data_IF_190561778727
#
_entry.id   IF_190561778727
#
_cell.length_a   1.000
_cell.length_b   1.000
_cell.length_c   1.000
_cell.angle_alpha   90.00
_cell.angle_beta   90.00
_cell.angle_gamma   90.00
#
_symmetry.space_group_name_H-M   'P 1'
#
loop_
_entity.id
_entity.type
_entity.pdbx_description
1 polymer ?
#
# COMPACT_ATOMS: atom_id res chain seq x y z
N UNK A 1 11.92 39.09 31.05
CA UNK A 1 10.84 39.03 29.94
C UNK A 1 11.53 38.41 28.91
N UNK A 2 12.84 38.18 28.63
CA UNK A 2 13.42 37.62 27.53
C UNK A 2 13.66 36.20 27.12
N UNK A 3 13.74 35.67 28.68
CA UNK A 3 14.01 34.03 28.70
C UNK A 3 11.99 33.64 28.17
N UNK A 4 10.90 34.17 28.38
CA UNK A 4 9.59 33.51 27.53
C UNK A 4 9.57 33.90 26.42
N UNK A 5 10.36 34.64 25.85
CA UNK A 5 10.08 34.58 23.97
C UNK A 5 10.75 33.24 22.92
N UNK A 6 12.16 33.48 23.82
CA UNK A 6 12.81 31.53 23.37
C UNK A 6 12.08 30.83 23.71
N UNK A 7 11.16 30.03 24.53
CA UNK A 7 10.72 29.04 24.95
C UNK A 7 9.51 29.36 23.73
N UNK A 8 9.04 30.17 23.08
CA UNK A 8 7.72 30.29 22.30
C UNK A 8 8.47 30.23 21.23
N UNK A 9 9.57 30.58 20.52
CA UNK A 9 9.92 30.28 19.33
C UNK A 9 10.27 28.34 18.91
N UNK A 10 10.90 27.67 20.24
CA UNK A 10 10.91 26.50 20.06
C UNK A 10 9.67 25.64 19.69
N UNK A 11 8.49 26.05 20.39
CA UNK A 11 7.45 25.18 20.07
C UNK A 11 6.71 25.32 19.09
N UNK A 12 7.16 26.32 17.69
CA UNK A 12 6.97 26.28 16.40
C UNK A 12 7.94 25.62 15.69
N UNK A 13 8.62 24.78 15.84
CA UNK A 13 9.75 23.56 15.30
C UNK A 13 8.37 22.77 14.75
N UNK A 14 7.68 22.68 13.42
CA UNK A 14 6.69 22.33 12.76
C UNK A 14 7.39 20.90 12.99
N UNK A 15 6.32 19.79 13.20
CA UNK A 15 6.51 18.75 13.43
C UNK A 15 6.33 17.65 12.04
N UNK A 16 8.26 17.18 11.92
CA UNK A 16 8.07 16.27 10.72
C UNK A 16 6.78 15.31 10.69
N UNK A 17 6.14 16.32 9.58
CA UNK A 17 4.88 15.40 9.09
C UNK A 17 5.12 13.56 8.03
N UNK A 18 5.03 12.81 8.97
CA UNK A 18 5.15 11.53 8.08
C UNK A 18 4.83 11.52 6.82
N UNK A 19 5.27 11.03 5.40
CA UNK A 19 5.00 11.09 4.49
C UNK A 19 3.22 9.83 4.29
N UNK A 20 2.28 10.44 4.26
CA UNK A 20 1.11 9.69 4.38
C UNK A 20 0.62 9.85 3.13
N UNK A 21 0.29 9.06 1.87
CA UNK A 21 -0.07 8.66 0.72
C UNK A 21 -1.49 9.05 1.14
N UNK A 22 -2.82 9.75 0.41
CA UNK A 22 -4.10 9.54 0.29
C UNK A 22 -4.04 8.45 -1.03
N UNK A 23 -4.86 7.27 -0.84
CA UNK A 23 -5.26 6.26 -2.02
C UNK A 23 -6.24 6.80 -2.50
N UNK A 24 -6.82 6.83 -3.82
CA UNK A 24 -8.10 6.95 -4.71
C UNK A 24 -8.10 5.91 -5.44
N UNK A 25 -9.19 4.85 -5.18
CA UNK A 25 -9.04 4.07 -6.24
C UNK A 25 -9.93 4.56 -7.71
N UNK A 26 -9.11 4.63 -8.72
CA UNK A 26 -9.59 5.09 -9.48
C UNK A 26 -10.74 4.73 -10.49
N UNK A 27 -10.67 3.62 -10.82
CA UNK A 27 -11.92 2.85 -11.01
C UNK A 27 -11.68 0.83 -11.85
N UNK A 28 -12.54 0.52 -12.44
CA UNK A 28 -12.20 -0.54 -13.34
C UNK A 28 -12.91 -0.26 -14.69
N UNK A 29 -12.50 -1.47 -15.40
CA UNK A 29 -12.67 -1.25 -16.85
C UNK A 29 -14.08 -2.40 -16.81
N UNK A 30 -15.44 -2.21 -17.51
CA UNK A 30 -16.57 -2.46 -17.71
C UNK A 30 -16.62 -3.80 -17.46
N UNK A 31 -15.83 -5.09 -17.52
CA UNK A 31 -15.57 -6.23 -17.30
C UNK A 31 -14.81 -6.25 -15.94
N UNK A 32 -14.39 -5.71 -15.32
CA UNK A 32 -13.60 -5.43 -14.17
C UNK A 32 -12.22 -5.91 -14.08
N UNK A 33 -11.84 -6.64 -15.73
CA UNK A 33 -10.45 -7.25 -16.15
C UNK A 33 -9.25 -5.96 -15.47
N UNK A 34 -9.47 -4.85 -15.60
CA UNK A 34 -8.74 -3.75 -15.48
C UNK A 34 -8.90 -2.79 -14.47
N UNK A 35 -7.82 -2.17 -13.67
CA UNK A 35 -8.48 -1.10 -12.43
C UNK A 35 -7.17 -0.40 -12.64
N UNK A 36 -7.63 0.68 -11.83
CA UNK A 36 -6.31 1.72 -11.66
C UNK A 36 -6.36 2.05 -10.30
N UNK A 37 -5.38 2.50 -9.58
CA UNK A 37 -5.27 3.10 -7.97
C UNK A 37 -4.79 4.27 -8.54
N UNK A 38 -4.76 5.77 -8.10
CA UNK A 38 -4.06 6.27 -7.65
C UNK A 38 -3.76 6.83 -6.23
N UNK A 39 -2.39 7.74 -6.34
CA UNK A 39 -2.09 7.89 -4.89
C UNK A 39 -1.54 9.30 -4.88
N UNK A 40 -1.57 10.16 -3.96
CA UNK A 40 -0.84 11.13 -3.64
C UNK A 40 -0.44 11.76 -2.23
N UNK A 41 0.68 12.20 -2.45
CA UNK A 41 1.21 12.80 -0.98
C UNK A 41 2.20 14.45 -0.98
N UNK A 42 2.91 14.34 -0.05
CA UNK A 42 3.94 14.99 0.35
C UNK A 42 4.86 14.23 0.82
N UNK A 43 6.37 13.92 0.34
CA UNK A 43 7.32 13.36 0.66
C UNK A 43 8.16 14.18 2.05
N UNK A 44 8.17 13.62 2.51
CA UNK A 44 8.98 13.63 3.91
C UNK A 44 9.98 14.39 3.98
N UNK A 45 10.58 15.49 4.89
CA UNK A 45 12.17 16.27 4.48
C UNK A 45 12.14 17.03 3.17
N UNK A 46 11.70 16.45 2.00
CA UNK A 46 11.95 17.56 0.99
C UNK A 46 10.36 18.43 0.57
N UNK A 47 9.64 18.40 1.04
CA UNK A 47 8.13 18.87 0.92
C UNK A 47 7.34 18.48 -0.51
N UNK A 48 7.68 18.06 -1.46
CA UNK A 48 7.95 17.35 -2.56
C UNK A 48 6.22 16.95 -2.63
N UNK A 49 5.47 17.45 -3.05
CA UNK A 49 4.04 16.91 -3.76
C UNK A 49 4.75 15.81 -4.76
N UNK A 50 3.96 14.95 -4.41
CA UNK A 50 3.65 13.52 -5.75
C UNK A 50 2.39 13.41 -5.81
N UNK A 51 2.46 12.81 -7.02
CA UNK A 51 0.97 11.98 -7.06
C UNK A 51 1.52 10.73 -8.23
N UNK A 52 1.18 9.78 -7.94
CA UNK A 52 1.23 8.29 -8.86
C UNK A 52 0.14 7.56 -9.30
N UNK A 53 -0.29 7.02 -10.00
CA UNK A 53 -1.31 6.35 -10.89
C UNK A 53 -0.55 4.77 -11.60
N UNK A 54 -1.36 3.99 -11.35
CA UNK A 54 -1.41 2.42 -11.47
C UNK A 54 -2.33 2.02 -12.19
N UNK A 55 -2.24 1.42 -13.57
CA UNK A 55 -3.05 0.63 -14.59
C UNK A 55 -2.26 -1.16 -14.42
N UNK A 56 -3.70 -1.89 -13.78
CA UNK A 56 -3.13 -3.13 -13.36
C UNK A 56 -4.22 -4.10 -14.64
N UNK A 57 -3.35 -5.29 -15.05
CA UNK A 57 -4.58 -5.92 -15.26
C UNK A 57 -4.97 -7.25 -14.05
N UNK A 58 -6.48 -7.50 -13.94
CA UNK A 58 -6.69 -7.65 -12.92
C UNK A 58 -6.45 -9.23 -12.72
N UNK A 59 -6.83 -10.08 -14.02
CA UNK A 59 -6.77 -11.24 -13.97
C UNK A 59 -5.43 -11.75 -14.02
N UNK A 60 -4.04 -10.90 -14.28
CA UNK A 60 -3.21 -11.38 -14.10
C UNK A 60 -2.30 -11.05 -12.71
N UNK A 61 -2.91 -9.98 -11.98
CA UNK A 61 -2.03 -9.32 -11.01
C UNK A 61 -0.93 -8.81 -11.49
N UNK A 62 -0.94 -7.82 -12.99
CA UNK A 62 0.29 -7.48 -13.58
C UNK A 62 -0.22 -5.75 -13.72
N UNK A 63 1.17 -5.31 -13.01
CA UNK A 63 1.49 -3.74 -13.59
C UNK A 63 1.27 -3.41 -15.05
N UNK A 64 0.60 -2.69 -15.87
CA UNK A 64 0.44 -2.45 -17.01
C UNK A 64 1.19 -1.36 -17.04
N UNK A 65 0.62 -0.57 -16.72
CA UNK A 65 1.26 0.69 -16.87
C UNK A 65 1.28 1.77 -15.45
N UNK A 66 2.27 2.77 -14.93
CA UNK A 66 2.74 3.88 -13.97
C UNK A 66 3.20 4.62 -14.22
N UNK A 67 2.50 6.12 -13.78
CA UNK A 67 2.51 7.23 -14.13
C UNK A 67 2.80 7.89 -12.78
N UNK A 68 4.13 8.66 -13.18
CA UNK A 68 4.40 9.39 -11.72
C UNK A 68 4.98 10.75 -12.21
N UNK A 69 4.73 12.02 -11.27
CA UNK A 69 5.04 13.22 -11.14
C UNK A 69 5.25 13.86 -9.62
N UNK A 70 6.44 14.52 -9.42
CA UNK A 70 6.92 15.14 -8.53
C UNK A 70 7.25 16.10 -8.34
N UNK A 71 6.86 17.65 -8.00
CA UNK A 71 7.42 18.95 -7.91
C UNK A 71 8.57 18.65 -7.37
N UNK A 72 9.73 19.37 -7.99
CA UNK A 72 11.04 19.80 -7.33
C UNK A 72 11.22 21.31 -6.68
N UNK A 73 9.89 21.93 -6.28
CA UNK A 73 10.23 22.75 -5.39
C UNK A 73 8.94 22.23 -4.54
N UNK A 74 9.45 22.75 -3.04
CA UNK A 74 8.55 22.61 -1.64
C UNK A 74 7.58 23.69 -1.97
N UNK A 75 6.69 23.89 -2.23
CA UNK A 75 5.68 24.58 -1.51
C UNK A 75 4.21 24.51 -0.74
N UNK A 76 4.85 23.59 -0.48
CA UNK A 76 3.89 22.60 1.22
C UNK A 76 2.68 21.85 0.48
N UNK A 77 2.70 21.38 -0.65
CA UNK A 77 1.61 20.69 -1.18
C UNK A 77 0.90 21.25 -2.10
N UNK A 78 -0.08 22.50 -1.98
CA UNK A 78 -1.48 22.64 -1.93
C UNK A 78 -1.61 22.71 -3.64
N UNK A 79 -1.20 24.27 -4.09
CA UNK A 79 -1.29 24.27 -5.99
C UNK A 79 -0.18 22.96 -6.39
N UNK A 80 0.75 23.13 -6.18
CA UNK A 80 1.58 22.09 -6.93
C UNK A 80 0.80 20.39 -7.08
N UNK A 81 0.50 20.33 -5.59
CA UNK A 81 0.04 18.60 -5.95
C UNK A 81 -1.43 18.70 -6.87
N UNK A 82 -2.20 19.43 -6.57
CA UNK A 82 -3.12 19.80 -8.16
C UNK A 82 -2.72 19.28 -9.18
N UNK A 83 -2.00 20.53 -9.55
CA UNK A 83 -0.68 20.25 -11.11
C UNK A 83 -0.52 18.64 -11.36
N UNK A 84 0.41 18.44 -10.05
CA UNK A 84 0.85 17.22 -10.13
C UNK A 84 -0.20 16.18 -10.99
N UNK A 85 -1.55 15.98 -9.84
CA UNK A 85 -2.67 15.39 -10.66
C UNK A 85 -3.39 15.15 -11.50
N UNK A 86 -3.30 16.55 -12.01
CA UNK A 86 -3.78 17.05 -13.61
C UNK A 86 -3.24 16.54 -14.31
N UNK A 87 -1.78 16.63 -14.48
CA UNK A 87 -0.62 16.21 -15.21
C UNK A 87 -0.53 14.36 -15.85
N UNK A 88 -0.46 14.01 -14.06
CA UNK A 88 -0.58 12.14 -14.12
C UNK A 88 -1.86 11.69 -14.61
N UNK A 89 -3.31 12.35 -14.29
CA UNK A 89 -4.52 11.51 -15.42
C UNK A 89 -4.33 12.60 -17.20
N UNK A 90 -3.97 13.55 -17.28
CA UNK A 90 -3.95 13.54 -18.32
C UNK A 90 -2.83 12.29 -19.80
N UNK A 91 -1.57 12.37 -18.82
CA UNK A 91 -0.83 11.20 -19.56
C UNK A 91 -1.87 9.35 -19.54
N UNK A 92 -2.40 9.54 -18.33
CA UNK A 92 -2.79 8.26 -18.42
C UNK A 92 -4.37 8.04 -18.98
N UNK A 93 -5.06 9.69 -19.21
CA UNK A 93 -6.05 8.88 -20.30
C UNK A 93 -5.91 8.77 -21.33
N UNK A 94 -5.07 8.55 -21.99
CA UNK A 94 -4.88 7.68 -23.57
C UNK A 94 -5.38 6.30 -22.76
N UNK A 95 -4.87 5.46 -22.20
CA UNK A 95 -4.87 3.68 -21.01
C UNK A 95 -5.64 3.84 -20.90
N UNK A 96 -6.51 4.54 -20.14
CA UNK A 96 -7.30 4.64 -19.59
C UNK A 96 -8.89 4.62 -20.36
N UNK A 97 -8.94 5.86 -21.13
CA UNK A 97 -10.11 5.14 -22.25
C UNK A 97 -10.11 4.20 -22.88
N UNK A 98 -8.76 3.90 -23.79
CA UNK A 98 -9.05 2.57 -24.21
C UNK A 98 -9.11 0.82 -23.77
N UNK A 99 -8.80 1.27 -21.92
CA UNK A 99 -9.14 -0.07 -21.28
C UNK A 99 -10.63 0.14 -20.80
N UNK A 100 -11.17 1.44 -21.46
CA UNK A 100 -12.52 1.76 -20.65
C UNK A 100 -12.71 1.90 -19.05
N UNK A 101 -11.56 2.04 -18.71
CA UNK A 101 -11.41 2.70 -16.49
C UNK A 101 -12.31 3.79 -16.42
N UNK A 102 -12.95 3.91 -16.14
CA UNK A 102 -13.67 4.76 -15.22
C UNK A 102 -13.75 5.29 -13.66
N UNK A 103 -13.79 6.30 -13.39
CA UNK A 103 -14.74 6.62 -11.88
C UNK A 103 -15.59 6.48 -11.69
N UNK A 104 -16.45 6.60 -12.54
CA UNK A 104 -17.98 6.43 -12.71
C UNK A 104 -18.19 4.58 -11.99
N UNK A 105 -16.81 3.77 -12.62
CA UNK A 105 -17.27 2.10 -12.03
C UNK A 105 -16.20 1.79 -11.20
N UNK A 106 -16.55 2.33 -9.77
CA UNK A 106 -15.31 2.29 -8.66
C UNK A 106 -15.32 0.66 -8.00
N UNK A 107 -16.70 0.25 -8.54
CA UNK A 107 -17.06 -1.15 -8.34
C UNK A 107 -17.47 -1.31 -6.96
N UNK A 108 -17.78 -2.29 -6.00
CA UNK A 108 -19.03 -2.17 -4.67
C UNK A 108 -17.66 -2.30 -4.15
N UNK A 109 -17.57 -1.68 -2.92
CA UNK A 109 -16.62 -1.99 -1.51
C UNK A 109 -17.34 -2.57 -0.65
N UNK A 110 -16.61 -3.75 -0.43
CA UNK A 110 -17.02 -4.64 0.58
C UNK A 110 -16.76 -4.63 1.91
N UNK A 111 -15.21 -4.50 1.78
CA UNK A 111 -14.39 -3.69 3.04
C UNK A 111 -13.62 -3.01 3.24
N UNK A 112 -13.73 -1.96 4.06
CA UNK A 112 -12.66 -0.95 4.26
C UNK A 112 -12.71 -0.41 5.16
N UNK A 113 -11.31 -0.27 5.60
CA UNK A 113 -10.32 0.11 7.24
C UNK A 113 -9.35 1.48 6.74
N UNK A 114 -9.35 2.36 7.85
CA UNK A 114 -8.40 3.08 7.91
C UNK A 114 -7.45 2.57 8.24
N UNK A 115 -6.25 2.32 7.53
CA UNK A 115 -4.90 1.79 7.92
C UNK A 115 -4.16 2.39 9.62
N UNK A 116 -4.15 1.81 10.35
CA UNK A 116 -3.27 2.24 12.20
C UNK A 116 -2.28 3.16 11.99
N UNK A 117 -2.02 3.81 12.61
CA UNK A 117 -0.66 5.07 12.69
C UNK A 117 0.15 3.80 13.14
N UNK A 118 1.16 3.13 12.45
CA UNK A 118 2.24 2.47 12.97
C UNK A 118 3.56 2.88 13.03
N UNK A 119 4.17 2.44 14.13
CA UNK A 119 6.04 3.48 13.88
C UNK A 119 6.85 2.67 14.08
N UNK A 120 8.17 2.54 13.18
CA UNK A 120 8.97 1.54 13.01
C UNK A 120 9.24 0.88 13.91
N UNK A 121 9.06 0.07 15.00
CA UNK A 121 9.81 -0.66 16.20
C UNK A 121 11.39 -1.28 16.23
N UNK A 122 12.54 -0.66 17.11
CA UNK A 122 13.35 -0.77 16.57
C UNK A 122 13.66 -2.36 16.73
N UNK A 123 14.25 -3.12 15.50
CA UNK A 123 14.53 -4.17 15.75
C UNK A 123 15.46 -5.07 16.64
N UNK A 124 15.36 -5.10 17.54
CA UNK A 124 15.87 -6.04 18.67
C UNK A 124 16.18 -7.51 18.16
N UNK A 125 16.98 -8.38 18.38
CA UNK A 125 17.90 -9.67 17.99
C UNK A 125 16.73 -10.23 18.03
N UNK A 126 15.92 -10.26 19.61
CA UNK A 126 14.39 -11.01 20.13
C UNK A 126 13.49 -10.91 19.36
N UNK A 127 13.07 -10.43 18.77
CA UNK A 127 11.56 -10.21 17.50
C UNK A 127 11.63 -10.75 16.87
N UNK A 128 12.48 -11.70 16.45
CA UNK A 128 12.30 -12.99 15.48
C UNK A 128 12.23 -14.48 16.38
N UNK A 129 11.27 -14.93 16.29
CA UNK A 129 10.97 -16.33 17.23
C UNK A 129 12.08 -17.24 16.42
N UNK A 130 12.92 -18.25 17.35
CA UNK A 130 13.95 -18.92 16.89
C UNK A 130 13.88 -19.73 15.72
N UNK A 131 14.84 -19.76 14.57
CA UNK A 131 14.64 -20.53 13.44
C UNK A 131 13.81 -21.89 13.13
N UNK A 132 12.88 -22.26 12.68
CA UNK A 132 12.68 -23.52 11.73
C UNK A 132 13.63 -23.89 10.96
N UNK A 133 14.35 -24.68 11.23
CA UNK A 133 15.34 -25.25 9.93
C UNK A 133 14.55 -25.35 8.56
N UNK A 134 14.96 -24.44 7.25
CA UNK A 134 14.58 -24.90 6.29
C UNK A 134 13.30 -23.31 5.99
N UNK A 135 12.73 -22.70 6.75
CA UNK A 135 11.84 -21.49 6.57
C UNK A 135 12.11 -20.55 8.08
N UNK A 136 12.43 -19.43 7.57
CA UNK A 136 12.22 -17.94 9.01
C UNK A 136 10.83 -18.17 9.76
N UNK A 137 10.97 -17.89 10.80
CA UNK A 137 9.69 -17.93 11.50
C UNK A 137 8.56 -16.99 11.07
N UNK A 138 7.99 -17.18 9.91
CA UNK A 138 6.82 -16.26 9.45
C UNK A 138 5.78 -16.02 10.72
N UNK A 139 5.43 -14.67 10.82
CA UNK A 139 4.58 -14.51 12.09
C UNK A 139 3.28 -14.79 11.11
N UNK A 140 2.18 -15.08 12.66
CA UNK A 140 0.59 -15.71 11.50
C UNK A 140 0.25 -14.53 10.99
N UNK A 141 -0.65 -14.77 9.81
CA UNK A 141 -0.90 -13.56 9.18
C UNK A 141 -2.50 -13.10 9.43
N UNK A 142 -1.81 -11.80 9.33
CA UNK A 142 -3.18 -11.12 9.54
C UNK A 142 -4.59 -11.68 8.87
N UNK A 143 -5.82 -12.13 9.88
CA UNK A 143 -6.89 -12.21 9.25
C UNK A 143 -7.98 -11.19 9.19
N UNK A 144 -8.65 -10.93 7.98
CA UNK A 144 -10.02 -10.43 7.72
C UNK A 144 -11.24 -11.16 7.26
N UNK A 145 -11.92 -11.62 8.23
CA UNK A 145 -13.47 -12.03 7.29
C UNK A 145 -14.25 -11.01 6.95
N UNK A 146 -14.98 -11.39 5.68
CA UNK A 146 -15.96 -10.62 5.21
C UNK A 146 -16.50 -11.47 4.63
N UNK A 147 -18.39 -11.14 4.62
CA UNK A 147 -19.32 -11.57 4.29
C UNK A 147 -19.80 -10.87 3.35
N UNK A 148 -19.53 -11.65 1.80
CA UNK A 148 -19.87 -11.40 0.66
C UNK A 148 -20.73 -12.04 0.16
N UNK A 149 -22.37 -11.49 0.25
CA UNK A 149 -22.89 -12.48 -0.69
C UNK A 149 -23.56 -14.17 -0.42
N UNK A 150 -23.15 -13.73 0.71
CA UNK A 150 -24.18 -15.24 1.75
C UNK A 150 -22.89 -16.17 1.91
N UNK A 151 -21.79 -15.63 1.53
CA UNK A 151 -20.43 -16.26 1.36
C UNK A 151 -19.62 -15.92 2.17
N UNK A 152 -18.73 -16.74 3.54
CA UNK A 152 -17.39 -16.03 4.23
C UNK A 152 -16.54 -15.83 3.21
N UNK A 153 -16.05 -14.69 3.19
CA UNK A 153 -14.45 -14.64 2.57
C UNK A 153 -13.35 -14.32 3.49
N UNK A 154 -12.47 -15.33 3.74
CA UNK A 154 -11.18 -14.98 4.53
C UNK A 154 -10.29 -14.57 3.82
N UNK A 155 -9.66 -13.12 3.99
CA UNK A 155 -8.28 -12.34 3.49
C UNK A 155 -7.14 -13.19 4.55
N UNK A 156 -6.08 -13.68 4.06
CA UNK A 156 -5.11 -13.80 4.99
C UNK A 156 -4.33 -12.82 4.21
N UNK A 157 -3.02 -11.98 5.56
CA UNK A 157 -2.04 -11.51 4.70
C UNK A 157 -0.94 -11.70 6.07
N UNK A 158 -0.07 -12.40 5.09
CA UNK A 158 1.62 -12.67 5.72
C UNK A 158 2.00 -11.20 5.73
N UNK A 159 3.18 -11.01 6.32
CA UNK A 159 4.74 -10.30 6.27
C UNK A 159 5.95 -11.17 6.18
N UNK A 160 5.92 -11.21 4.84
CA UNK A 160 7.47 -12.41 4.39
C UNK A 160 8.44 -12.20 5.30
N UNK A 161 9.14 -12.12 5.91
CA UNK A 161 10.95 -11.84 5.85
C UNK A 161 11.57 -12.19 4.83
N UNK A 162 12.14 -11.16 4.20
CA UNK A 162 13.20 -11.07 3.92
C UNK A 162 14.41 -10.34 4.68
N UNK A 163 15.81 -10.69 4.24
CA UNK A 163 16.93 -10.44 5.15
C UNK A 163 17.52 -9.21 4.88
N UNK A 164 18.59 -8.59 5.21
CA UNK A 164 18.94 -7.04 5.03
C UNK A 164 19.23 -6.80 4.12
N UNK A 165 19.07 -6.13 2.93
CA UNK A 165 19.27 -5.61 1.18
C UNK A 165 19.45 -5.06 1.32
N UNK A 166 20.67 -4.51 -0.08
CA UNK A 166 21.64 -3.46 -0.33
C UNK A 166 20.64 -1.77 -0.59
N UNK A 167 19.19 -2.65 -1.02
CA UNK A 167 18.00 -1.53 -1.22
C UNK A 167 17.13 -1.07 -0.07
N UNK A 168 17.46 -1.94 1.65
CA UNK A 168 17.46 -0.90 2.94
C UNK A 168 18.36 -1.35 3.79
N UNK A 169 19.86 -0.37 3.28
CA UNK A 169 20.85 -0.22 4.17
C UNK A 169 20.12 0.04 5.87
N UNK A 170 20.92 -0.67 6.49
CA UNK A 170 20.71 -0.56 8.28
C UNK A 170 20.85 1.35 8.70
N UNK A 171 20.13 1.70 8.85
CA UNK A 171 20.02 3.30 9.43
C UNK A 171 19.60 3.78 10.20
N UNK A 172 20.81 3.80 11.04
CA UNK A 172 20.75 3.87 12.86
C UNK A 172 20.03 2.39 13.13
N UNK A 173 19.33 2.34 14.46
CA UNK A 173 18.32 1.89 15.24
C UNK A 173 17.25 0.77 14.31
N UNK A 174 17.25 1.23 12.86
CA UNK A 174 16.32 0.59 12.11
C UNK A 174 16.95 -0.64 11.55
N UNK A 175 16.53 -1.62 11.54
CA UNK A 175 17.20 -2.66 11.13
C UNK A 175 16.57 -2.71 9.72
N UNK A 176 17.66 -2.65 8.51
CA UNK A 176 18.14 -2.72 7.00
C UNK A 176 17.18 -4.08 7.02
N UNK A 177 16.20 -4.53 7.55
CA UNK A 177 14.95 -5.62 7.19
C UNK A 177 14.04 -5.05 6.22
N UNK A 178 13.99 -5.80 4.74
CA UNK A 178 12.59 -5.81 4.52
C UNK A 178 11.86 -6.79 4.23
N UNK A 179 10.24 -6.32 4.79
CA UNK A 179 9.87 -7.62 4.12
C UNK A 179 8.33 -7.64 2.99
N UNK A 180 8.14 -8.75 2.25
CA UNK A 180 7.37 -9.02 1.45
C UNK A 180 5.94 -9.40 1.66
N UNK A 181 5.07 -8.91 1.00
CA UNK A 181 3.54 -9.64 1.13
C UNK A 181 3.31 -11.22 0.54
N UNK A 182 2.52 -11.41 1.07
CA UNK A 182 1.69 -12.82 0.60
C UNK A 182 0.25 -12.81 1.06
N UNK A 183 -0.85 -12.46 -0.06
CA UNK A 183 -1.92 -12.44 0.25
C UNK A 183 -3.06 -13.24 -0.33
N UNK A 184 -3.52 -13.69 0.15
CA UNK A 184 -4.60 -15.14 0.28
C UNK A 184 -6.23 -14.78 0.22
N UNK A 185 -6.82 -15.21 -0.24
CA UNK A 185 -8.38 -14.89 -0.08
C UNK A 185 -9.00 -16.97 0.04
N UNK A 186 -9.74 -17.04 0.95
CA UNK A 186 -10.13 -18.14 0.84
C UNK A 186 -11.70 -17.87 1.09
N UNK A 187 -12.45 -18.44 0.26
CA UNK A 187 -14.21 -18.55 0.15
C UNK A 187 -14.75 -19.42 0.86
N UNK A 188 -15.79 -19.55 1.65
CA UNK A 188 -16.55 -20.68 1.86
C UNK A 188 -18.35 -20.53 1.45
N UNK A 189 -18.46 -20.93 0.63
CA UNK A 189 -20.14 -20.93 0.23
C UNK A 189 -20.90 -21.94 0.34
N UNK A 190 -20.51 -22.92 0.54
CA UNK A 190 -21.30 -24.52 1.06
C UNK A 190 -20.41 -24.94 2.11
N UNK A 191 -20.99 -26.03 3.18
CA UNK A 191 -20.20 -26.43 4.07
C UNK A 191 -19.53 -27.46 3.02
N UNK A 192 -18.04 -27.55 3.90
CA UNK A 192 -16.67 -28.33 3.05
C UNK A 192 -16.41 -28.24 1.82
N UNK A 193 -16.68 -26.77 1.38
CA UNK A 193 -16.35 -26.36 0.01
C UNK A 193 -15.31 -25.05 0.46
N UNK A 194 -13.75 -25.28 0.44
CA UNK A 194 -13.48 -24.17 0.96
C UNK A 194 -12.59 -23.88 -0.50
N UNK A 195 -11.80 -22.86 -1.10
CA UNK A 195 -11.65 -22.37 -2.30
C UNK A 195 -10.48 -21.29 -2.05
N UNK A 196 -9.20 -21.49 -1.91
CA UNK A 196 -7.95 -20.58 -1.74
C UNK A 196 -7.42 -20.39 -2.93
N UNK A 197 -7.58 -18.62 -2.93
CA UNK A 197 -6.89 -18.15 -4.22
C UNK A 197 -5.34 -17.82 -3.61
N UNK A 198 -4.50 -17.51 -4.32
CA UNK A 198 -3.37 -16.84 -4.03
C UNK A 198 -3.06 -15.88 -4.74
N UNK A 199 -3.61 -13.92 -4.41
CA UNK A 199 -3.08 -12.92 -5.10
C UNK A 199 -1.87 -12.17 -5.41
N UNK A 200 -1.53 -12.74 -4.14
CA UNK A 200 -0.18 -11.61 -4.61
C UNK A 200 0.97 -12.64 -3.32
N UNK A 201 1.96 -13.16 -3.89
CA UNK A 201 2.90 -13.98 -3.36
C UNK A 201 4.73 -13.13 -3.56
N UNK A 202 5.36 -12.39 -2.90
CA UNK A 202 6.58 -11.98 -3.21
C UNK A 202 8.28 -12.93 -2.95
N UNK A 203 8.18 -13.12 -4.00
CA UNK A 203 9.61 -14.07 -4.46
C UNK A 203 10.68 -13.32 -3.66
N UNK A 204 11.10 -12.10 -3.90
CA UNK A 204 11.63 -11.03 -3.25
C UNK A 204 11.41 -9.84 -3.38
N UNK A 205 11.60 -8.80 -2.32
CA UNK A 205 11.49 -7.55 -2.09
C UNK A 205 11.17 -6.59 -3.45
N UNK A 206 10.33 -6.04 -4.19
CA UNK A 206 10.30 -5.02 -5.31
C UNK A 206 11.48 -3.87 -4.74
N UNK A 207 11.94 -3.46 -5.56
CA UNK A 207 12.81 -2.33 -5.66
C UNK A 207 11.89 -0.79 -5.24
N UNK A 208 10.55 -1.42 -5.26
CA UNK A 208 9.72 -0.18 -4.95
C UNK A 208 9.18 -0.13 -3.89
N UNK A 209 9.33 -1.20 -2.95
CA UNK A 209 8.71 -1.53 -1.77
C UNK A 209 9.92 -1.86 -0.70
N UNK A 210 10.95 -0.87 -1.22
CA UNK A 210 12.31 -0.96 -0.29
C UNK A 210 11.72 -0.32 0.97
N UNK A 211 12.50 -1.11 2.06
CA UNK A 211 12.21 -0.77 3.69
C UNK A 211 10.80 -1.15 4.30
N UNK A 212 9.97 -1.81 3.03
CA UNK A 212 8.70 -1.93 3.87
C UNK A 212 9.00 -2.96 5.09
N UNK A 213 8.43 -2.19 5.86
CA UNK A 213 8.18 -3.55 7.55
C UNK A 213 7.05 -3.82 7.72
N UNK A 214 6.21 -3.46 7.32
CA UNK A 214 4.80 -3.66 7.58
C UNK A 214 3.90 -3.39 6.43
N UNK A 215 2.93 -4.49 6.63
CA UNK A 215 1.25 -4.37 5.13
C UNK A 215 0.04 -4.36 6.25
N UNK A 216 -1.11 -3.88 5.73
CA UNK A 216 -2.16 -4.03 6.07
C UNK A 216 -2.99 -4.01 5.13
N UNK A 217 -4.33 -4.77 5.32
CA UNK A 217 -4.91 -4.16 4.07
C UNK A 217 -6.55 -3.26 4.76
N UNK A 218 -6.53 -2.19 3.58
CA UNK A 218 -7.32 -1.04 3.14
C UNK A 218 -8.32 -1.06 2.97
N UNK A 219 -8.74 -1.67 1.59
CA UNK A 219 -9.86 -1.54 1.46
C UNK A 219 -10.12 -2.62 0.34
N UNK A 220 -11.04 -3.38 -0.18
CA UNK A 220 -11.24 -4.45 -0.90
C UNK A 220 -12.65 -4.04 -1.86
N UNK A 221 -12.67 -4.26 -3.22
CA UNK A 221 -13.80 -3.92 -4.32
C UNK A 221 -13.75 -4.87 -4.59
N UNK A 222 -15.43 -4.86 -5.46
CA UNK A 222 -15.63 -6.02 -6.60
C UNK A 222 -15.65 -5.40 -7.45
N UNK A 223 -16.22 -5.86 -8.75
CA UNK A 223 -16.35 -5.70 -10.13
C UNK A 223 -16.45 -6.74 -11.19
N UNK A 224 -17.94 -7.37 -11.15
CA UNK A 224 -17.76 -8.78 -12.40
C UNK A 224 -17.24 -9.80 -11.22
N UNK A 225 -16.42 -10.22 -12.02
CA UNK A 225 -15.36 -11.49 -12.09
C UNK A 225 -13.99 -11.19 -11.00
N UNK A 226 -13.71 -9.99 -11.03
CA UNK A 226 -12.22 -9.32 -9.91
C UNK A 226 -12.81 -8.93 -8.94
N UNK A 227 -11.44 -8.77 -8.10
CA UNK A 227 -11.44 -8.11 -7.50
C UNK A 227 -10.43 -7.08 -7.22
N UNK A 228 -10.65 -5.40 -6.71
CA UNK A 228 -8.71 -5.25 -6.32
C UNK A 228 -8.77 -4.66 -4.60
N UNK A 229 -7.57 -5.34 -4.51
CA UNK A 229 -7.36 -5.35 -2.84
C UNK A 229 -6.28 -3.78 -2.62
N UNK A 230 -6.72 -2.62 -1.98
CA UNK A 230 -5.63 -1.68 -1.62
C UNK A 230 -5.18 -2.03 -0.37
N UNK A 231 -3.74 -2.10 -0.42
CA UNK A 231 -2.89 -2.85 0.92
C UNK A 231 -2.05 -1.39 1.41
N UNK A 232 -2.08 -1.27 2.24
CA UNK A 232 -1.47 -0.07 2.98
C UNK A 232 0.08 -0.66 3.03
N UNK A 233 0.91 0.08 3.05
CA UNK A 233 2.29 -0.11 2.86
C UNK A 233 3.36 0.78 4.06
N UNK A 234 3.92 0.36 4.99
CA UNK A 234 4.59 0.88 5.89
C UNK A 234 5.94 0.71 5.22
N UNK A 235 6.27 2.07 5.61
CA UNK A 235 8.28 1.88 5.08
C UNK A 235 8.51 3.00 6.07
N UNK A 236 10.08 2.47 6.25
CA UNK A 236 10.94 3.44 7.16
C UNK A 236 11.25 4.90 6.54
N UNK A 237 10.79 5.21 6.63
CA UNK A 237 11.37 6.92 6.35
C UNK A 237 12.75 7.02 6.15
N UNK A 238 13.51 6.48 7.31
CA UNK A 238 14.79 6.96 7.34
C UNK A 238 14.99 8.19 8.66
N UNK A 239 13.98 8.91 9.06
CA UNK A 239 14.08 10.32 9.20
C UNK A 239 13.38 10.24 11.12
N UNK A 240 14.15 10.24 11.95
CA UNK A 240 13.45 10.60 13.36
C UNK A 240 12.27 9.59 13.48
N UNK A 241 12.89 7.79 13.26
CA UNK A 241 11.67 7.09 13.26
C UNK A 241 10.10 7.12 13.16
N UNK A 242 9.76 8.12 11.68
CA UNK A 242 8.74 8.36 11.35
C UNK A 242 8.09 7.38 10.18
N UNK A 243 7.00 6.89 9.69
CA UNK A 243 6.54 6.01 8.88
C UNK A 243 5.49 6.70 7.52
N UNK A 244 6.41 6.30 6.71
CA UNK A 244 5.65 6.26 5.41
C UNK A 244 4.81 5.71 5.31
N UNK A 245 3.71 5.74 4.70
CA UNK A 245 2.61 5.11 4.01
C UNK A 245 2.04 5.31 2.51
N UNK A 246 2.13 4.30 2.08
CA UNK A 246 2.13 4.16 0.76
C UNK A 246 1.16 3.11 0.20
N UNK A 247 0.63 2.51 -0.95
CA UNK A 247 -0.71 2.05 -1.05
C UNK A 247 -0.05 1.47 -2.27
N UNK A 248 -0.69 0.11 -2.37
CA UNK A 248 -0.57 -1.46 -3.29
C UNK A 248 -2.12 -1.71 -3.73
N UNK A 249 -2.04 -2.17 -5.06
CA UNK A 249 -2.87 -2.74 -5.84
C UNK A 249 -3.27 -3.82 -6.34
N UNK A 250 -3.47 -4.53 -5.28
CA UNK A 250 -3.64 -6.28 -5.25
C UNK A 250 -4.57 -6.83 -6.35
N UNK A 251 -4.83 -7.61 -7.05
CA UNK A 251 -6.02 -7.64 -8.18
C UNK A 251 -6.06 -9.39 -8.50
N UNK A 252 -6.91 -9.56 -8.30
CA UNK A 252 -7.23 -11.14 -8.97
C UNK A 252 -8.57 -11.36 -9.09
N UNK A 253 -9.09 -12.78 -9.50
CA UNK A 253 -10.16 -13.13 -9.62
C UNK A 253 -11.04 -13.35 -7.93
N UNK A 254 -12.41 -13.28 -8.19
CA UNK A 254 -13.47 -13.44 -7.17
C UNK A 254 -12.81 -14.86 -6.79
N UNK A 255 -13.09 -15.47 -5.56
CA UNK A 255 -13.11 -17.16 -5.33
C UNK A 255 -13.98 -17.68 -5.58
N UNK A 256 -15.14 -17.23 -5.46
CA UNK A 256 -16.88 -17.44 -5.31
C UNK A 256 -17.24 -17.37 -7.10
N UNK A 257 -16.37 -17.79 -7.95
CA UNK A 257 -16.48 -17.44 -9.46
C UNK A 257 -15.37 -18.29 -10.11
#
# INVERSE_FOLDING_TARGET
MKCLLTLLLCALLGQAAADRAAPEFYGFSPDGRYAALAQHGIQEGSGFAYTELWVVDSAKNTLLERFYKQTEQGDGGGRAGLLNMQQVYAQAAPILNRLGISDLRRGSVIWKRTPPNLRPQPSGPDVFPAEIPGRPNMPPPQNYPLEVGGALWLFHLWQLPFGPSQACPPAGEFSGFSRGLKLTVTSRSKPNTEVTTTLQEDARVPTSRRCAFHYDLAEVRVQGNFMAVTVAMYRDSGFEATTDIRYLLVTGRRPDR
#
